data_IF_590919140556
#
_entry.id   IF_590919140556
#
_cell.length_a   1.000
_cell.length_b   1.000
_cell.length_c   1.000
_cell.angle_alpha   90.00
_cell.angle_beta   90.00
_cell.angle_gamma   90.00
#
_symmetry.space_group_name_H-M   'P 1'
#
loop_
_entity.id
_entity.type
_entity.pdbx_description
1 polymer ?
#
# COMPACT_ATOMS: atom_id res chain seq x y z
N UNK A 1 -28.93 -1.67 -18.98
CA UNK A 1 -28.93 -1.14 -17.27
C UNK A 1 -28.87 -2.48 -16.78
N UNK A 2 -29.57 -3.24 -17.47
CA UNK A 2 -30.03 -5.01 -16.47
C UNK A 2 -28.54 -5.54 -16.44
N UNK A 3 -27.85 -5.64 -17.26
CA UNK A 3 -27.20 -6.37 -17.56
C UNK A 3 -25.43 -5.68 -16.59
N UNK A 4 -25.91 -4.29 -16.13
CA UNK A 4 -24.73 -4.23 -15.40
C UNK A 4 -25.03 -4.48 -13.89
N UNK A 5 -26.46 -4.14 -13.60
CA UNK A 5 -27.07 -5.48 -12.19
C UNK A 5 -26.49 -6.27 -11.80
N UNK A 6 -26.07 -7.12 -13.16
CA UNK A 6 -25.83 -8.93 -12.58
C UNK A 6 -24.32 -8.82 -12.60
N UNK A 7 -23.64 -7.62 -12.61
CA UNK A 7 -21.92 -7.67 -12.23
C UNK A 7 -21.88 -8.16 -10.82
N UNK A 8 -20.76 -9.34 -10.23
CA UNK A 8 -20.55 -9.34 -9.03
C UNK A 8 -20.41 -8.07 -8.33
N UNK A 9 -20.39 -7.14 -6.99
CA UNK A 9 -19.72 -6.28 -6.81
C UNK A 9 -18.28 -6.45 -6.08
N UNK A 10 -17.32 -7.79 -6.30
CA UNK A 10 -16.23 -8.18 -5.82
C UNK A 10 -16.31 -9.28 -7.11
N UNK A 11 -14.85 -8.80 -7.52
CA UNK A 11 -14.30 -9.72 -8.26
C UNK A 11 -13.34 -10.33 -7.66
N UNK A 12 -12.88 -11.98 -7.29
CA UNK A 12 -12.04 -12.89 -6.75
C UNK A 12 -10.53 -12.49 -7.48
N UNK A 13 -10.09 -12.18 -6.70
CA UNK A 13 -8.53 -12.25 -7.27
C UNK A 13 -7.96 -14.00 -7.16
N UNK A 14 -7.22 -13.65 -7.98
CA UNK A 14 -6.62 -15.43 -8.05
C UNK A 14 -4.93 -15.07 -6.87
N UNK A 15 -4.64 -15.97 -6.25
CA UNK A 15 -4.15 -15.96 -5.13
C UNK A 15 -2.95 -15.55 -5.73
N UNK A 16 -1.98 -15.53 -4.71
CA UNK A 16 -0.26 -15.50 -5.27
C UNK A 16 -0.01 -16.97 -5.75
N UNK A 17 0.45 -17.83 -5.31
CA UNK A 17 0.29 -19.54 -5.47
C UNK A 17 -0.36 -19.17 -7.00
N UNK A 18 -1.22 -19.19 -7.03
CA UNK A 18 -2.20 -19.44 -8.29
C UNK A 18 -1.57 -18.84 -9.47
N UNK A 19 -1.14 -16.71 -9.25
CA UNK A 19 -0.87 -16.56 -10.16
C UNK A 19 0.91 -17.02 -10.73
N UNK A 20 1.46 -17.74 -9.48
CA UNK A 20 2.74 -18.27 -9.85
C UNK A 20 2.84 -19.58 -10.48
N UNK A 21 1.54 -20.32 -10.61
CA UNK A 21 1.52 -21.40 -11.01
C UNK A 21 0.91 -21.55 -12.44
N UNK A 22 0.34 -20.22 -12.72
CA UNK A 22 0.14 -19.61 -14.08
C UNK A 22 0.93 -18.83 -14.77
N UNK A 23 2.57 -19.30 -14.21
CA UNK A 23 3.39 -18.42 -14.94
C UNK A 23 3.73 -16.68 -14.63
N UNK A 24 2.77 -16.23 -14.20
CA UNK A 24 2.89 -14.93 -13.89
C UNK A 24 4.31 -13.85 -13.21
N UNK A 25 5.07 -13.48 -14.36
CA UNK A 25 6.01 -13.22 -14.07
C UNK A 25 6.42 -11.98 -13.08
N UNK A 26 5.34 -11.24 -13.34
CA UNK A 26 4.96 -9.50 -12.20
C UNK A 26 5.08 -9.65 -11.07
N UNK A 27 5.29 -9.14 -10.54
CA UNK A 27 4.63 -8.96 -8.76
C UNK A 27 3.24 -8.04 -8.97
N UNK A 28 2.20 -8.84 -8.52
CA UNK A 28 0.97 -7.89 -8.33
C UNK A 28 1.22 -7.08 -7.02
N UNK A 29 0.90 -5.57 -7.27
CA UNK A 29 0.79 -4.44 -5.95
C UNK A 29 0.30 -5.27 -4.50
N UNK A 30 -1.04 -5.73 -4.72
CA UNK A 30 -1.53 -6.08 -3.61
C UNK A 30 -1.27 -7.23 -3.14
N UNK A 31 -0.21 -8.37 -3.62
CA UNK A 31 0.40 -9.60 -3.23
C UNK A 31 1.95 -9.04 -2.49
N UNK A 32 2.59 -7.72 -3.19
CA UNK A 32 4.35 -7.25 -2.98
C UNK A 32 3.33 -6.88 -0.95
N UNK A 33 2.42 -5.82 -1.13
CA UNK A 33 1.87 -5.28 0.33
C UNK A 33 1.19 -6.18 1.23
N UNK A 34 0.91 -7.01 1.38
CA UNK A 34 0.23 -8.62 2.30
C UNK A 34 1.71 -8.71 2.36
N UNK A 35 2.83 -8.90 1.67
CA UNK A 35 4.20 -9.85 2.18
C UNK A 35 5.07 -8.60 3.02
N UNK A 36 4.76 -7.51 2.76
CA UNK A 36 6.11 -6.78 3.17
C UNK A 36 5.05 -7.07 4.68
N UNK A 37 3.73 -6.59 4.69
CA UNK A 37 2.98 -6.31 6.04
C UNK A 37 3.19 -6.91 7.18
N UNK A 38 3.48 -8.39 6.89
CA UNK A 38 3.65 -9.74 7.24
C UNK A 38 4.97 -9.89 8.07
N UNK A 39 5.87 -8.94 7.81
CA UNK A 39 7.32 -8.92 8.22
C UNK A 39 7.37 -7.73 8.58
N UNK A 40 6.39 -6.71 9.21
CA UNK A 40 6.93 -5.65 9.75
C UNK A 40 6.06 -5.60 11.06
N UNK A 41 6.42 -4.93 12.21
CA UNK A 41 6.02 -5.11 13.22
C UNK A 41 4.44 -3.84 13.57
N UNK A 42 3.65 -4.54 14.16
CA UNK A 42 2.11 -3.95 14.13
C UNK A 42 2.19 -2.36 13.66
N UNK A 43 3.07 -1.92 14.87
CA UNK A 43 2.83 -0.43 14.97
C UNK A 43 4.61 0.41 14.52
N UNK A 44 4.60 -0.11 13.06
CA UNK A 44 5.33 0.32 12.15
C UNK A 44 4.45 1.34 11.07
N UNK A 45 4.76 2.55 11.23
CA UNK A 45 4.41 4.02 10.20
C UNK A 45 4.53 3.54 8.66
N UNK A 46 3.65 3.73 7.97
CA UNK A 46 3.97 3.68 7.03
C UNK A 46 3.37 5.17 5.88
N UNK A 47 4.23 5.65 5.29
CA UNK A 47 4.19 6.60 4.69
C UNK A 47 4.19 6.33 3.15
N UNK A 48 3.04 6.91 2.30
CA UNK A 48 2.23 6.66 1.51
C UNK A 48 2.72 7.15 0.20
N UNK A 49 3.66 7.82 -0.60
CA UNK A 49 3.22 8.89 -1.91
C UNK A 49 2.44 9.01 -2.48
N UNK A 50 2.16 9.49 -3.27
CA UNK A 50 1.18 10.14 -4.42
C UNK A 50 1.73 9.35 -5.83
N UNK A 51 0.59 8.47 -5.87
CA UNK A 51 0.31 7.79 -7.19
C UNK A 51 -0.54 6.15 -7.62
N UNK A 52 -0.21 5.92 -8.40
CA UNK A 52 -1.08 4.43 -8.67
C UNK A 52 -0.94 3.75 -7.36
N UNK A 53 0.29 3.21 -7.17
CA UNK A 53 0.86 2.36 -5.53
C UNK A 53 -0.36 2.64 -4.41
N UNK A 54 -0.74 4.09 -4.05
CA UNK A 54 -1.04 4.85 -2.90
C UNK A 54 -3.09 3.74 -3.42
N UNK A 55 -2.96 3.40 -4.22
CA UNK A 55 -4.51 3.23 -4.54
C UNK A 55 -4.15 1.65 -3.64
N UNK A 56 -3.62 0.73 -4.24
CA UNK A 56 -3.03 -0.56 -3.90
C UNK A 56 -2.74 -0.47 -2.32
N UNK A 57 -1.85 0.39 -1.93
CA UNK A 57 -1.48 0.27 -0.53
C UNK A 57 -3.06 0.80 0.49
N UNK A 58 -3.75 1.84 0.05
CA UNK A 58 -5.20 2.05 0.85
C UNK A 58 -5.88 0.81 0.54
N UNK A 59 -6.10 -0.11 -0.28
CA UNK A 59 -6.23 -1.61 -0.70
C UNK A 59 -6.10 -2.56 0.21
N UNK A 60 -4.97 -2.44 0.87
CA UNK A 60 -4.08 -3.89 0.78
C UNK A 60 -3.23 -3.85 2.17
N UNK A 61 -3.04 -2.80 2.68
CA UNK A 61 -2.47 -2.50 3.87
C UNK A 61 -3.03 -2.24 4.72
N UNK A 62 -3.28 -3.28 5.89
CA UNK A 62 -3.66 -3.34 7.28
C UNK A 62 -3.02 -2.61 8.37
N UNK A 63 -3.46 -1.66 8.41
CA UNK A 63 -3.10 -0.62 9.71
C UNK A 63 -3.58 -1.20 11.16
N UNK A 64 -2.68 -1.45 12.17
CA UNK A 64 -3.32 -1.75 13.10
C UNK A 64 -3.37 -0.92 14.87
N UNK A 65 -3.32 0.50 14.18
CA UNK A 65 -4.11 1.56 15.47
C UNK A 65 -4.11 2.97 14.67
N UNK A 66 -4.07 4.11 15.03
CA UNK A 66 -4.17 5.54 14.88
C UNK A 66 -2.92 5.77 14.61
N UNK A 67 -2.40 6.70 13.71
CA UNK A 67 -1.06 7.03 13.48
C UNK A 67 -0.10 5.85 13.01
N UNK A 68 -0.45 4.93 12.40
CA UNK A 68 0.71 4.54 11.10
C UNK A 68 0.19 4.35 9.81
N UNK A 69 -0.42 4.77 9.41
CA UNK A 69 -0.87 5.04 7.85
C UNK A 69 -0.60 6.61 7.58
N UNK A 70 0.21 7.50 6.62
CA UNK A 70 0.40 8.41 5.93
C UNK A 70 0.34 8.62 4.94
N UNK A 71 -0.49 9.64 4.64
CA UNK A 71 -0.78 10.21 2.99
C UNK A 71 -1.13 12.11 2.86
N UNK A 72 -0.35 12.34 1.85
CA UNK A 72 -0.86 13.72 1.76
C UNK A 72 -2.10 13.58 0.68
N UNK A 73 -3.16 13.40 1.62
CA UNK A 73 -5.10 13.29 0.54
C UNK A 73 -5.44 14.72 -0.06
N UNK A 74 -4.94 15.94 0.40
CA UNK A 74 -5.10 16.97 0.20
C UNK A 74 -4.46 17.80 -1.07
N UNK A 75 -3.81 17.39 -0.81
CA UNK A 75 -2.31 17.99 -1.97
C UNK A 75 -1.78 17.10 -2.94
N UNK A 76 -1.49 16.12 -2.52
CA UNK A 76 -0.62 15.03 -3.24
C UNK A 76 0.18 15.10 -4.38
N UNK A 77 0.87 16.31 -3.70
CA UNK A 77 2.78 16.34 -4.38
C UNK A 77 2.92 14.47 -4.47
N UNK A 78 3.77 14.33 -5.64
CA UNK A 78 4.65 13.48 -5.66
C UNK A 78 5.58 13.44 -5.53
N UNK A 79 6.52 12.90 -4.35
CA UNK A 79 7.87 13.02 -3.72
C UNK A 79 7.65 13.27 -2.37
N UNK A 80 6.44 13.92 -2.00
CA UNK A 80 6.49 14.23 -0.96
C UNK A 80 6.72 13.20 0.46
N UNK A 81 6.19 11.89 0.09
CA UNK A 81 6.37 10.39 1.57
C UNK A 81 7.90 10.43 1.38
N UNK A 82 9.35 10.97 1.19
CA UNK A 82 10.40 10.66 1.64
C UNK A 82 10.84 11.69 2.74
N UNK A 83 10.53 13.17 2.40
CA UNK A 83 10.83 13.87 3.54
C UNK A 83 9.81 13.95 4.59
N UNK A 84 8.36 13.59 4.29
CA UNK A 84 7.52 13.12 5.81
C UNK A 84 8.02 12.02 6.36
N UNK A 85 8.40 11.05 5.73
CA UNK A 85 8.65 9.62 6.68
C UNK A 85 10.44 9.58 7.31
N UNK A 86 11.51 10.82 6.84
CA UNK A 86 12.24 11.66 7.46
C UNK A 86 12.06 12.23 9.06
N UNK A 87 11.17 12.95 8.64
CA UNK A 87 10.18 13.47 9.78
C UNK A 87 9.55 12.89 10.53
N UNK A 88 8.72 11.37 10.24
CA UNK A 88 8.07 10.47 11.19
C UNK A 88 9.17 9.59 11.95
N UNK A 89 9.86 9.47 11.21
CA UNK A 89 11.06 8.83 11.99
C UNK A 89 12.24 9.46 13.06
N UNK A 90 11.88 10.66 12.73
CA UNK A 90 12.72 11.86 13.73
C UNK A 90 11.58 11.82 14.81
N UNK A 91 10.69 12.06 14.52
CA UNK A 91 9.08 12.04 16.14
C UNK A 91 9.44 10.91 16.33
N UNK A 92 9.06 9.39 15.83
CA UNK A 92 9.06 8.79 16.41
C UNK A 92 10.53 7.81 16.42
N UNK A 93 11.21 7.71 16.50
CA UNK A 93 12.85 6.88 16.60
C UNK A 93 12.52 5.78 17.11
N UNK A 94 11.73 5.66 17.91
CA UNK A 94 11.44 4.01 18.54
C UNK A 94 10.85 2.81 17.50
N UNK A 95 9.87 3.89 16.67
CA UNK A 95 8.92 2.75 15.42
C UNK A 95 9.60 2.82 14.36
N UNK A 96 9.41 1.71 13.51
CA UNK A 96 9.96 1.57 12.05
C UNK A 96 9.04 2.73 11.60
N UNK A 97 9.64 2.92 10.21
CA UNK A 97 9.41 3.75 9.19
C UNK A 97 9.72 3.34 7.83
N UNK A 98 8.14 2.69 7.05
CA UNK A 98 8.30 2.56 5.75
C UNK A 98 7.82 3.92 4.78
N UNK A 99 8.83 4.04 4.03
CA UNK A 99 7.91 4.95 2.70
C UNK A 99 8.27 4.09 1.61
N UNK A 100 6.80 4.40 1.17
CA UNK A 100 6.16 3.41 -0.45
C UNK A 100 6.11 4.77 -1.16
N UNK A 101 7.04 4.84 -2.22
CA UNK A 101 7.12 5.60 -3.44
C UNK A 101 7.13 4.96 -4.23
N UNK A 102 6.35 5.93 -5.48
CA UNK A 102 6.40 5.35 -7.02
C UNK A 102 7.53 5.63 -7.37
N UNK A 103 7.86 4.84 -8.85
CA UNK A 103 9.04 5.30 -9.77
C UNK A 103 9.12 6.90 -10.27
N UNK A 104 7.87 7.40 -10.61
CA UNK A 104 8.16 8.78 -11.21
C UNK A 104 8.17 9.75 -9.82
N UNK A 105 7.90 9.56 -8.10
CA UNK A 105 8.00 10.43 -7.03
C UNK A 105 9.33 11.05 -7.01
#
# INVERSE_FOLDING_TARGET
LEGVRALPLEQPQPTLQARIAQGESRLYPGDAIKHIRSRMNPDTNVVVDSGAHRIFMAHHWLAAGRGDYHTSSSLAPMGWAICAGIGIKLAAPQRDCLVVTGDGC
#
